data_IF_977126992605
#
_entry.id   IF_977126992605
#
_cell.length_a   1.000
_cell.length_b   1.000
_cell.length_c   1.000
_cell.angle_alpha   90.00
_cell.angle_beta   90.00
_cell.angle_gamma   90.00
#
_symmetry.space_group_name_H-M   'P 1'
#
loop_
_entity.id
_entity.type
_entity.pdbx_description
1 polymer ?
#
# COMPACT_ATOMS: atom_id res chain seq x y z
N UNK A 1 2.43 -16.79 24.68
CA UNK A 1 3.99 -16.55 24.95
C UNK A 1 4.30 -15.70 26.02
N UNK A 2 5.21 -15.13 27.05
CA UNK A 2 5.06 -14.22 27.85
C UNK A 2 7.00 -13.82 27.29
N UNK A 3 7.50 -12.87 26.64
CA UNK A 3 8.78 -12.09 26.47
C UNK A 3 9.21 -12.40 28.07
N UNK A 4 10.85 -12.71 28.43
CA UNK A 4 10.88 -12.72 29.85
C UNK A 4 12.62 -12.16 30.09
N UNK A 5 12.96 -11.43 29.07
CA UNK A 5 14.38 -10.98 29.01
C UNK A 5 14.21 -9.70 29.68
N UNK A 6 15.08 -9.63 30.07
CA UNK A 6 15.42 -7.70 30.91
C UNK A 6 15.08 -6.58 29.80
N UNK A 7 15.88 -6.74 28.81
CA UNK A 7 15.61 -5.64 27.30
C UNK A 7 15.21 -5.99 26.55
N UNK A 8 14.77 -5.23 25.98
CA UNK A 8 13.84 -5.05 24.81
C UNK A 8 14.69 -5.93 23.41
N UNK A 9 14.39 -6.54 22.54
CA UNK A 9 15.29 -7.01 22.03
C UNK A 9 14.16 -6.94 20.33
N UNK A 10 14.84 -7.01 19.09
CA UNK A 10 14.29 -7.20 17.72
C UNK A 10 13.46 -8.57 17.37
N UNK A 11 12.47 -8.62 17.59
CA UNK A 11 11.67 -9.80 17.08
C UNK A 11 12.35 -10.70 15.70
N UNK A 12 12.48 -10.18 14.84
CA UNK A 12 13.08 -10.95 13.57
C UNK A 12 14.19 -11.51 14.01
N UNK A 13 15.16 -10.60 14.67
CA UNK A 13 16.74 -11.12 15.37
C UNK A 13 16.01 -12.52 16.47
N UNK A 14 15.51 -12.43 17.72
CA UNK A 14 14.93 -12.94 18.32
C UNK A 14 14.63 -14.67 17.82
N UNK A 15 13.35 -14.85 16.99
CA UNK A 15 13.18 -15.75 16.21
C UNK A 15 13.77 -16.33 15.30
N UNK A 16 15.09 -15.56 15.07
CA UNK A 16 15.88 -16.41 13.50
C UNK A 16 15.79 -17.41 13.73
N UNK A 17 16.69 -18.11 14.96
CA UNK A 17 16.94 -19.62 15.20
C UNK A 17 15.60 -20.33 14.75
N UNK A 18 14.21 -20.49 14.87
CA UNK A 18 13.07 -20.96 14.75
C UNK A 18 12.15 -20.07 13.71
N UNK A 19 12.60 -18.91 12.69
CA UNK A 19 11.77 -18.42 12.19
C UNK A 19 11.31 -19.56 10.83
N UNK A 20 11.61 -20.44 10.66
CA UNK A 20 10.79 -21.34 9.53
C UNK A 20 10.03 -22.45 9.95
N UNK A 21 9.46 -22.18 11.77
CA UNK A 21 8.82 -22.79 12.16
C UNK A 21 7.56 -21.77 12.93
N UNK A 22 7.64 -20.32 12.37
CA UNK A 22 6.89 -19.37 12.74
C UNK A 22 6.24 -18.73 11.85
N UNK A 23 4.60 -18.67 11.65
CA UNK A 23 4.13 -18.61 11.03
C UNK A 23 3.72 -16.87 11.20
N UNK A 24 3.14 -16.92 12.27
CA UNK A 24 2.91 -15.25 12.28
C UNK A 24 3.09 -14.69 13.81
N UNK A 25 3.64 -13.72 14.24
CA UNK A 25 3.55 -13.51 15.85
C UNK A 25 2.57 -11.81 15.71
N UNK A 26 1.68 -11.81 17.03
CA UNK A 26 0.90 -11.05 17.41
C UNK A 26 0.81 -9.95 18.58
N UNK A 27 1.22 -8.75 19.04
CA UNK A 27 1.11 -7.94 20.36
C UNK A 27 -0.44 -7.61 20.47
N UNK A 28 -0.23 -7.05 21.50
CA UNK A 28 -2.05 -6.71 21.65
C UNK A 28 -2.17 -5.61 21.02
N UNK A 29 -1.66 -4.71 20.43
CA UNK A 29 -1.66 -3.64 19.53
C UNK A 29 -2.39 -3.76 18.15
N UNK A 30 -2.63 -4.88 17.90
CA UNK A 30 -2.59 -6.04 16.95
C UNK A 30 -1.71 -5.61 15.53
N UNK A 31 -0.46 -5.40 16.00
CA UNK A 31 0.85 -5.05 15.50
C UNK A 31 0.98 -6.59 15.24
N UNK A 32 1.79 -7.38 14.30
CA UNK A 32 2.14 -8.66 13.25
C UNK A 32 3.28 -8.22 13.08
N UNK A 33 4.15 -9.22 13.27
CA UNK A 33 5.66 -10.15 12.84
C UNK A 33 4.98 -11.28 12.02
N UNK A 34 5.27 -11.13 10.58
CA UNK A 34 5.15 -12.24 9.30
C UNK A 34 6.46 -12.27 8.93
N UNK A 35 7.44 -13.27 9.26
CA UNK A 35 8.44 -14.10 8.76
C UNK A 35 8.10 -13.87 7.16
N UNK A 36 7.14 -14.80 6.74
CA UNK A 36 6.88 -15.44 5.04
C UNK A 36 7.06 -14.20 4.20
N UNK A 37 6.25 -12.80 4.70
CA UNK A 37 6.36 -11.42 3.65
C UNK A 37 7.38 -10.50 4.14
N UNK A 38 8.46 -11.11 5.09
CA UNK A 38 9.32 -10.14 5.19
C UNK A 38 8.99 -8.69 5.81
N UNK A 39 7.73 -9.23 6.69
CA UNK A 39 6.99 -8.25 7.87
C UNK A 39 7.13 -8.05 8.96
N UNK A 40 7.99 -6.81 9.64
CA UNK A 40 7.91 -6.49 10.99
C UNK A 40 7.24 -5.43 11.31
N UNK A 41 5.95 -5.36 12.07
CA UNK A 41 5.13 -4.25 12.38
C UNK A 41 5.38 -4.30 13.99
N UNK A 42 5.75 -5.39 14.71
CA UNK A 42 6.29 -4.94 16.28
C UNK A 42 7.17 -4.55 16.11
N UNK A 43 8.34 -4.44 15.84
CA UNK A 43 9.52 -4.04 16.37
C UNK A 43 10.26 -5.03 16.80
N UNK A 44 10.15 -4.44 18.43
CA UNK A 44 10.82 -5.05 19.86
C UNK A 44 10.02 -5.91 20.50
N UNK A 45 10.17 -7.26 21.16
CA UNK A 45 9.77 -7.84 22.28
C UNK A 45 9.81 -7.03 23.30
N UNK A 46 9.19 -6.27 24.15
CA UNK A 46 8.91 -5.50 24.97
C UNK A 46 8.91 -6.37 26.88
N UNK A 47 9.84 -6.14 27.54
CA UNK A 47 9.60 -7.10 28.92
C UNK A 47 8.27 -6.90 29.30
N UNK A 48 8.00 -8.37 30.00
CA UNK A 48 6.55 -7.85 30.86
C UNK A 48 5.70 -8.51 30.30
N UNK A 49 5.45 -8.17 28.42
CA UNK A 49 4.34 -8.19 27.64
C UNK A 49 4.65 -9.45 26.92
N UNK A 50 3.18 -9.97 26.66
CA UNK A 50 2.50 -11.14 26.07
C UNK A 50 2.12 -11.01 24.56
N UNK A 51 2.58 -12.13 24.45
CA UNK A 51 2.88 -12.28 22.16
C UNK A 51 2.15 -13.23 21.98
N UNK A 52 0.94 -13.62 21.24
CA UNK A 52 0.63 -14.53 20.36
C UNK A 52 1.22 -15.19 19.32
N UNK A 53 1.84 -16.28 19.09
CA UNK A 53 2.60 -16.56 18.21
C UNK A 53 1.75 -18.09 17.93
N UNK A 54 1.88 -18.09 16.26
CA UNK A 54 0.86 -19.15 15.98
C UNK A 54 2.71 -20.09 15.15
N UNK A 55 2.28 -21.56 15.09
CA UNK A 55 3.58 -22.07 14.68
C UNK A 55 2.89 -23.15 13.60
N UNK A 56 3.95 -23.42 12.66
CA UNK A 56 3.52 -24.41 11.76
C UNK A 56 3.88 -25.48 12.12
N UNK A 57 5.17 -25.63 12.73
CA UNK A 57 5.23 -27.48 13.75
C UNK A 57 5.90 -27.21 15.15
N UNK A 58 5.28 -27.99 15.82
CA UNK A 58 5.32 -27.81 17.41
C UNK A 58 6.83 -28.12 17.75
N UNK A 59 7.40 -27.14 18.45
CA UNK A 59 8.81 -26.98 19.35
C UNK A 59 8.76 -26.89 20.41
N UNK A 60 9.78 -28.12 21.34
CA UNK A 60 9.21 -28.32 22.82
C UNK A 60 10.92 -27.27 23.80
N UNK A 61 11.96 -27.24 22.71
CA UNK A 61 12.94 -26.74 23.68
C UNK A 61 13.43 -25.13 22.90
N UNK A 62 12.37 -24.47 22.90
CA UNK A 62 12.92 -23.24 22.47
C UNK A 62 12.76 -21.48 23.59
N UNK A 63 14.08 -21.32 24.19
CA UNK A 63 14.36 -20.25 25.15
C UNK A 63 14.87 -19.11 24.29
N UNK A 64 14.27 -17.79 24.69
CA UNK A 64 14.74 -16.23 24.15
C UNK A 64 15.88 -16.45 23.97
N UNK A 65 17.23 -16.39 22.60
CA UNK A 65 18.41 -15.90 22.79
C UNK A 65 18.72 -14.51 23.15
N UNK A 66 19.58 -14.54 23.78
CA UNK A 66 20.45 -12.91 23.95
C UNK A 66 20.71 -12.50 22.63
N UNK A 67 20.21 -11.82 21.59
CA UNK A 67 21.18 -10.74 20.45
C UNK A 67 21.67 -10.08 20.60
N UNK A 68 21.98 -9.63 21.46
CA UNK A 68 23.34 -8.25 21.78
C UNK A 68 22.80 -7.18 21.06
N UNK A 69 21.42 -6.67 21.17
CA UNK A 69 21.31 -5.58 20.20
C UNK A 69 21.01 -5.74 18.86
N UNK A 70 21.38 -6.71 17.88
CA UNK A 70 21.27 -7.29 17.20
C UNK A 70 19.59 -6.73 16.24
N UNK A 71 19.37 -6.33 15.19
CA UNK A 71 18.40 -6.30 14.35
C UNK A 71 18.09 -6.88 12.57
N UNK A 72 17.27 -7.60 12.56
CA UNK A 72 17.15 -8.34 11.37
C UNK A 72 16.14 -6.41 10.34
N UNK A 73 16.69 -5.86 9.79
CA UNK A 73 16.30 -5.05 8.55
C UNK A 73 15.31 -5.96 7.87
N UNK A 74 13.98 -5.80 7.56
CA UNK A 74 13.22 -6.79 6.58
C UNK A 74 12.91 -6.23 5.53
N UNK A 75 12.87 -6.39 4.31
CA UNK A 75 11.95 -5.65 3.27
C UNK A 75 11.12 -6.27 2.74
N UNK A 76 9.72 -5.79 2.82
CA UNK A 76 8.94 -6.90 2.44
C UNK A 76 9.00 -6.55 0.81
N UNK A 77 8.34 -7.84 0.41
CA UNK A 77 8.57 -8.15 -0.81
C UNK A 77 7.25 -7.67 -1.61
N UNK A 78 7.42 -6.48 -2.43
CA UNK A 78 6.02 -6.64 -3.22
C UNK A 78 5.63 -8.04 -3.80
N UNK A 79 4.44 -8.85 -3.66
CA UNK A 79 4.49 -10.01 -4.67
C UNK A 79 4.34 -9.43 -6.12
N UNK A 80 4.67 -9.97 -7.24
CA UNK A 80 4.69 -9.91 -8.50
C UNK A 80 2.88 -9.50 -9.27
N UNK A 81 1.83 -10.15 -8.45
CA UNK A 81 1.15 -9.79 -9.08
C UNK A 81 -0.18 -8.22 -8.87
N UNK A 82 1.16 -7.59 -7.73
CA UNK A 82 0.85 -6.12 -7.51
C UNK A 82 1.32 -5.18 -8.58
N UNK A 83 2.33 -5.88 -9.50
CA UNK A 83 2.58 -5.45 -10.98
C UNK A 83 1.71 -4.88 -11.87
N UNK A 84 1.33 -6.69 -11.76
CA UNK A 84 0.11 -6.90 -12.58
C UNK A 84 -1.06 -6.15 -11.89
N UNK A 85 -1.80 -5.76 -11.20
CA UNK A 85 -2.44 -5.16 -10.95
C UNK A 85 -3.19 -3.88 -12.15
N UNK A 86 -4.10 -3.65 -12.44
CA UNK A 86 -4.36 -2.90 -13.38
C UNK A 86 -4.78 -1.66 -12.52
N UNK A 87 -3.85 -0.39 -12.95
CA UNK A 87 -4.44 0.74 -12.62
C UNK A 87 -5.47 1.27 -12.26
N UNK A 88 -6.35 1.41 -11.62
CA UNK A 88 -7.90 1.58 -11.43
C UNK A 88 -7.84 3.22 -12.18
N UNK A 89 -8.10 3.55 -13.65
CA UNK A 89 -8.40 4.30 -13.66
C UNK A 89 -9.72 5.12 -13.41
N UNK A 90 -9.69 6.17 -12.90
CA UNK A 90 -11.25 7.26 -12.45
C UNK A 90 -11.30 7.75 -13.60
N UNK A 91 -12.85 8.11 -13.84
CA UNK A 91 -13.52 8.91 -15.22
C UNK A 91 -12.82 9.54 -15.30
N UNK A 92 -12.16 10.89 -14.04
CA UNK A 92 -11.28 11.87 -14.40
C UNK A 92 -10.01 12.04 -14.84
N UNK A 93 -9.10 10.26 -15.05
CA UNK A 93 -7.87 10.47 -15.19
C UNK A 93 -7.25 10.43 -16.65
N UNK A 94 -8.35 10.75 -17.36
CA UNK A 94 -7.84 10.82 -18.67
C UNK A 94 -9.16 12.13 -19.19
N UNK A 95 -8.18 12.75 -20.14
CA UNK A 95 -8.88 14.21 -20.45
C UNK A 95 -9.92 13.61 -21.30
N UNK A 96 -11.24 14.07 -21.38
CA UNK A 96 -11.80 13.39 -22.25
C UNK A 96 -13.42 14.43 -22.74
N UNK A 97 -13.71 14.83 -23.59
CA UNK A 97 -14.34 15.80 -24.23
C UNK A 97 -15.69 15.44 -23.42
N UNK A 98 -16.50 16.06 -23.02
CA UNK A 98 -18.05 16.49 -22.42
C UNK A 98 -18.60 17.01 -23.06
N UNK A 99 -18.62 18.35 -23.77
CA UNK A 99 -19.26 19.14 -24.55
C UNK A 99 -18.41 20.48 -25.37
N UNK A 100 -19.32 20.71 -26.77
CA UNK A 100 -19.00 22.00 -27.58
C UNK A 100 -19.80 22.59 -27.43
N UNK A 101 -19.73 24.26 -26.90
CA UNK A 101 -20.38 25.17 -26.92
C UNK A 101 -20.27 26.28 -27.76
N UNK A 102 -20.63 27.33 -28.23
CA UNK A 102 -20.69 28.46 -28.49
C UNK A 102 -20.33 29.74 -27.61
N UNK A 103 -20.27 30.80 -27.49
CA UNK A 103 -20.48 31.88 -26.82
C UNK A 103 -21.11 32.53 -26.22
N UNK A 104 -22.29 31.81 -26.33
CA UNK A 104 -23.93 31.81 -25.56
C UNK A 104 -23.86 30.76 -24.77
N UNK A 105 -22.89 30.17 -24.87
CA UNK A 105 -23.23 28.70 -23.87
C UNK A 105 -24.30 27.39 -24.63
N UNK A 106 -24.83 27.69 -25.34
CA UNK A 106 -25.62 26.55 -26.22
C UNK A 106 -24.43 25.60 -26.49
N UNK A 107 -25.04 24.36 -26.41
CA UNK A 107 -24.31 23.50 -27.23
C UNK A 107 -24.42 22.83 -28.75
N UNK A 108 -23.06 23.02 -29.45
CA UNK A 108 -23.40 22.99 -30.62
C UNK A 108 -22.63 21.73 -31.19
N UNK A 109 -22.87 21.65 -32.72
CA UNK A 109 -22.14 20.67 -34.04
C UNK A 109 -21.12 21.26 -33.84
N UNK A 110 -19.85 21.32 -34.29
CA UNK A 110 -19.27 22.41 -35.09
C UNK A 110 -18.78 21.62 -36.08
N UNK A 111 -19.45 20.70 -36.97
CA UNK A 111 -19.41 20.64 -38.21
C UNK A 111 -20.52 21.28 -39.00
N UNK A 112 -21.15 22.10 -38.44
CA UNK A 112 -22.34 22.83 -39.10
C UNK A 112 -22.38 24.51 -38.68
N UNK A 113 -21.13 25.23 -37.94
CA UNK A 113 -21.20 26.09 -37.54
C UNK A 113 -20.61 26.96 -38.74
N UNK A 114 -20.68 28.29 -38.59
CA UNK A 114 -20.03 29.12 -39.75
C UNK A 114 -18.33 29.91 -39.63
N UNK A 115 -17.90 29.52 -40.01
CA UNK A 115 -16.50 29.83 -40.28
C UNK A 115 -16.08 30.77 -39.59
N UNK A 116 -15.02 31.39 -38.85
CA UNK A 116 -14.63 32.40 -37.93
C UNK A 116 -15.32 32.16 -36.51
N UNK A 117 -16.22 31.45 -36.39
CA UNK A 117 -16.77 31.13 -35.09
C UNK A 117 -15.71 31.20 -33.71
N UNK A 118 -16.17 31.35 -32.89
CA UNK A 118 -15.65 30.40 -31.78
C UNK A 118 -16.16 29.46 -30.86
N UNK A 119 -15.57 28.84 -30.70
CA UNK A 119 -15.99 27.14 -29.83
C UNK A 119 -15.16 27.28 -28.67
N UNK A 120 -16.19 26.88 -27.41
CA UNK A 120 -15.39 25.99 -26.76
C UNK A 120 -15.69 24.89 -25.75
N UNK A 121 -14.40 23.98 -26.20
CA UNK A 121 -14.83 22.52 -25.93
C UNK A 121 -14.22 22.25 -24.32
N UNK A 122 -15.09 21.94 -24.00
CA UNK A 122 -15.19 21.62 -21.91
C UNK A 122 -15.09 20.33 -22.12
N UNK A 123 -13.63 19.74 -20.88
CA UNK A 123 -13.87 18.36 -20.59
C UNK A 123 -14.03 18.20 -19.14
N UNK A 124 -13.72 17.03 -18.97
CA UNK A 124 -14.20 16.21 -17.65
C UNK A 124 -13.03 16.62 -16.58
N UNK A 125 -12.06 16.99 -16.92
CA UNK A 125 -11.02 17.95 -16.03
C UNK A 125 -11.56 19.14 -15.86
N UNK A 126 -12.65 19.75 -15.89
CA UNK A 126 -12.91 20.96 -15.67
C UNK A 126 -12.16 22.31 -16.74
N UNK A 127 -11.31 21.76 -17.41
CA UNK A 127 -10.05 22.39 -18.44
C UNK A 127 -11.32 23.07 -19.50
N UNK A 128 -10.96 23.57 -20.35
CA UNK A 128 -11.39 24.43 -21.46
C UNK A 128 -11.08 24.84 -22.56
N UNK A 129 -10.79 24.60 -24.14
CA UNK A 129 -9.80 24.83 -25.09
C UNK A 129 -11.05 26.08 -26.26
N UNK A 130 -10.31 26.88 -25.99
CA UNK A 130 -10.91 27.79 -27.18
C UNK A 130 -10.62 27.32 -28.80
N UNK A 131 -11.69 27.10 -29.53
CA UNK A 131 -11.49 27.25 -31.16
C UNK A 131 -11.87 27.45 -32.14
N UNK A 132 -11.47 28.03 -33.32
CA UNK A 132 -12.08 28.63 -34.15
C UNK A 132 -12.59 27.94 -35.22
N UNK A 133 -13.37 27.86 -35.92
CA UNK A 133 -14.16 26.85 -37.33
C UNK A 133 -13.28 27.52 -37.96
N UNK A 134 -12.88 26.55 -38.68
CA UNK A 134 -11.94 26.89 -39.44
C UNK A 134 -12.53 26.64 -41.34
#
# INVERSE_FOLDING_TARGET
MGYTLPDPQDVAATLAPIVSNVQIVKNNAAAVYWPEYSFNGIGDFIPGQGYQIRMVNALSNYTFPDVDGQRIELTPSVPEWVHELPVLNHPNDVRSLVRVVNMLGQQVDPTTQFKGEILLYLYNDGTTEKRIVN
#
